data_IF_475210037408
#
_entry.id   IF_475210037408
#
_cell.length_a   1.000
_cell.length_b   1.000
_cell.length_c   1.000
_cell.angle_alpha   90.00
_cell.angle_beta   90.00
_cell.angle_gamma   90.00
#
_symmetry.space_group_name_H-M   'P 1'
#
loop_
_entity.id
_entity.type
_entity.pdbx_description
1 polymer ?
#
# COMPACT_ATOMS: atom_id res chain seq x y z
N UNK A 1 -28.94 6.64 16.40
CA UNK A 1 -28.79 7.44 15.94
C UNK A 1 -27.71 8.09 15.34
N UNK A 2 -27.49 8.44 14.33
CA UNK A 2 -26.26 9.28 13.72
C UNK A 2 -26.63 10.59 12.69
N UNK A 3 -26.30 11.48 12.91
CA UNK A 3 -26.75 12.58 11.97
C UNK A 3 -28.52 12.51 11.86
N UNK A 4 -29.59 12.81 12.45
CA UNK A 4 -30.37 12.99 12.34
C UNK A 4 -31.16 11.24 12.33
N UNK A 5 -30.63 10.07 11.63
CA UNK A 5 -30.73 9.12 11.25
C UNK A 5 -31.15 7.87 12.42
N UNK A 6 -32.05 7.23 12.17
CA UNK A 6 -32.43 6.12 12.93
C UNK A 6 -31.43 4.41 12.32
N UNK A 7 -30.13 4.18 13.00
CA UNK A 7 -30.00 2.95 12.16
C UNK A 7 -30.88 1.76 13.13
N UNK A 8 -31.62 0.71 12.70
CA UNK A 8 -32.39 0.04 13.06
C UNK A 8 -31.16 -1.17 13.57
N UNK A 9 -31.46 -1.90 14.84
CA UNK A 9 -30.79 -3.38 15.27
C UNK A 9 -30.76 -4.01 14.27
N UNK A 10 -29.98 -4.38 14.39
CA UNK A 10 -29.75 -5.84 13.31
C UNK A 10 -28.84 -5.61 11.92
N UNK A 11 -28.75 -4.18 12.07
CA UNK A 11 -27.95 -3.32 10.73
C UNK A 11 -26.58 -3.45 10.17
N UNK A 12 -26.29 -4.01 9.17
CA UNK A 12 -24.79 -4.14 8.93
C UNK A 12 -24.41 -2.63 8.44
N UNK A 13 -23.19 -2.30 9.03
CA UNK A 13 -22.78 -1.18 8.67
C UNK A 13 -21.10 -1.80 7.95
N UNK A 14 -21.38 -1.15 6.11
CA UNK A 14 -20.10 -1.39 5.82
C UNK A 14 -19.18 0.18 5.69
N UNK A 15 -17.78 -0.04 5.39
CA UNK A 15 -17.13 1.31 5.64
C UNK A 15 -16.78 0.87 4.15
N UNK A 16 -16.92 2.02 3.19
CA UNK A 16 -16.75 2.03 1.83
C UNK A 16 -15.05 2.85 1.74
N UNK A 17 -14.22 1.75 1.71
CA UNK A 17 -12.83 1.94 2.06
C UNK A 17 -11.85 2.10 0.92
N UNK A 18 -12.67 1.34 -0.33
CA UNK A 18 -12.07 2.20 -1.68
C UNK A 18 -13.16 3.44 -1.74
N UNK A 19 -13.57 4.25 -1.38
CA UNK A 19 -14.84 5.01 -2.25
C UNK A 19 -13.84 6.51 -1.90
N UNK A 20 -13.07 6.08 -0.09
CA UNK A 20 -12.43 7.07 0.87
C UNK A 20 -11.40 7.84 -0.22
N UNK A 21 -10.22 7.17 -0.98
CA UNK A 21 -8.92 7.88 -1.67
C UNK A 21 -9.80 7.54 -2.78
N UNK A 22 -10.82 7.20 -3.97
CA UNK A 22 -10.85 8.10 -4.82
C UNK A 22 -12.11 9.03 -5.11
N UNK A 23 -12.03 9.60 -4.04
CA UNK A 23 -12.83 10.94 -4.08
C UNK A 23 -12.09 12.02 -4.29
N UNK A 24 -12.31 12.62 -5.29
CA UNK A 24 -11.69 13.45 -6.24
C UNK A 24 -12.02 15.05 -5.49
N UNK A 25 -12.27 15.48 -4.22
CA UNK A 25 -12.32 16.38 -3.28
C UNK A 25 -10.94 16.08 -2.84
N UNK A 26 -10.97 15.21 -2.52
CA UNK A 26 -9.74 14.83 -1.27
C UNK A 26 -8.64 14.37 -2.01
N UNK A 27 -8.66 13.86 -2.66
CA UNK A 27 -7.40 12.89 -4.09
C UNK A 27 -7.37 13.37 -5.67
N UNK A 28 -7.38 14.63 -5.61
CA UNK A 28 -7.28 14.94 -7.17
C UNK A 28 -6.19 13.84 -7.84
N UNK A 29 -6.76 13.83 -9.47
CA UNK A 29 -6.45 12.62 -10.17
C UNK A 29 -6.36 10.93 -9.36
N UNK A 30 -7.36 10.80 -8.62
CA UNK A 30 -7.21 10.08 -8.18
C UNK A 30 -6.80 7.99 -8.88
N UNK A 31 -7.10 8.31 -9.76
CA UNK A 31 -6.81 6.97 -10.82
C UNK A 31 -5.42 7.36 -11.14
N UNK A 32 -4.68 8.29 -10.94
CA UNK A 32 -3.30 8.19 -11.41
C UNK A 32 -1.99 7.85 -10.35
N UNK A 33 -1.10 7.00 -10.67
CA UNK A 33 -0.44 6.23 -9.56
C UNK A 33 0.93 7.62 -9.27
N UNK A 34 0.89 8.36 -8.70
CA UNK A 34 1.48 9.48 -8.00
C UNK A 34 1.59 9.16 -6.98
N UNK A 35 3.39 8.75 -6.26
CA UNK A 35 3.44 8.44 -5.10
C UNK A 35 4.65 10.07 -4.48
N UNK A 36 4.11 10.80 -5.43
CA UNK A 36 4.68 12.22 -4.98
C UNK A 36 4.00 13.23 -4.14
N UNK A 37 2.73 12.91 -4.04
CA UNK A 37 1.38 13.00 -3.20
C UNK A 37 1.90 12.77 -1.60
N UNK A 38 2.43 11.89 -1.58
CA UNK A 38 3.20 11.35 -0.14
C UNK A 38 4.67 12.27 0.26
N UNK A 39 5.19 12.59 -0.72
CA UNK A 39 6.77 13.35 -0.18
C UNK A 39 6.82 13.97 1.07
N UNK A 40 5.66 14.80 1.71
CA UNK A 40 5.54 15.19 2.86
C UNK A 40 4.79 14.32 4.16
N UNK A 41 5.02 12.98 3.73
CA UNK A 41 3.87 12.29 4.96
C UNK A 41 5.13 11.03 5.34
N UNK A 42 6.27 11.45 6.00
CA UNK A 42 7.27 11.06 6.14
C UNK A 42 7.23 9.96 7.33
N UNK A 43 6.32 9.73 8.28
CA UNK A 43 5.59 8.91 9.08
C UNK A 43 4.88 7.69 8.89
N UNK A 44 4.92 6.43 9.96
CA UNK A 44 3.68 5.05 8.83
C UNK A 44 2.83 5.48 9.59
N UNK A 45 1.97 4.99 8.39
CA UNK A 45 0.63 5.13 8.55
C UNK A 45 -0.28 4.75 9.91
N UNK A 46 0.29 3.96 10.84
CA UNK A 46 0.03 3.65 12.11
C UNK A 46 0.09 5.04 13.14
N UNK A 47 1.10 6.13 12.88
CA UNK A 47 1.52 7.14 13.34
C UNK A 47 0.13 8.01 13.18
N UNK A 48 -0.09 8.07 11.45
CA UNK A 48 -1.47 9.12 11.36
C UNK A 48 -2.88 8.49 11.67
N UNK A 49 -3.35 7.24 11.59
CA UNK A 49 -4.12 6.95 11.54
C UNK A 49 -4.38 6.33 13.36
N UNK A 50 -3.50 6.18 14.36
CA UNK A 50 -3.86 5.63 15.68
C UNK A 50 -3.43 7.02 16.53
N UNK A 51 -2.95 8.12 15.99
CA UNK A 51 -2.91 9.03 17.06
C UNK A 51 -3.97 10.11 17.57
N UNK A 52 -4.72 10.24 18.89
CA UNK A 52 -5.89 10.91 18.88
C UNK A 52 -6.08 12.46 18.52
N UNK A 53 -4.64 12.72 17.80
CA UNK A 53 -4.79 14.00 17.24
C UNK A 53 -5.24 14.03 15.91
N UNK A 54 -5.94 13.22 15.46
CA UNK A 54 -6.74 12.77 14.16
C UNK A 54 -7.46 14.10 14.12
N UNK A 55 -8.19 14.69 14.63
CA UNK A 55 -8.80 15.62 14.18
C UNK A 55 -7.89 17.21 14.07
N UNK A 56 -6.63 16.99 14.44
CA UNK A 56 -5.47 18.27 14.45
C UNK A 56 -4.53 18.24 12.90
N UNK A 57 -4.79 17.00 12.25
CA UNK A 57 -3.48 16.86 11.78
C UNK A 57 -2.81 15.77 11.96
N UNK A 58 -1.27 15.91 11.07
CA UNK A 58 0.22 16.11 11.30
C UNK A 58 0.37 17.19 11.58
N UNK A 59 1.15 18.15 12.55
CA UNK A 59 1.26 19.61 12.70
C UNK A 59 2.51 19.76 11.89
N UNK A 60 3.71 18.99 11.20
CA UNK A 60 3.87 19.04 10.11
C UNK A 60 3.22 19.42 8.69
N UNK A 61 1.70 19.23 8.35
CA UNK A 61 0.64 19.23 7.21
C UNK A 61 0.67 20.71 7.66
N UNK A 62 0.79 21.66 6.46
CA UNK A 62 0.00 23.25 6.26
C UNK A 62 -1.14 22.98 6.43
N UNK A 63 -1.87 24.31 7.33
CA UNK A 63 -2.95 24.55 7.86
C UNK A 63 -4.20 24.24 6.85
N UNK A 64 -3.80 24.61 5.55
CA UNK A 64 -4.54 24.66 3.90
C UNK A 64 -4.87 23.37 3.51
N UNK A 65 -4.06 22.17 4.09
CA UNK A 65 -4.37 21.02 3.97
C UNK A 65 -4.98 20.00 5.31
N UNK A 66 -5.54 20.69 6.00
CA UNK A 66 -5.90 19.98 7.58
C UNK A 66 -7.68 19.95 7.72
N UNK A 67 -8.04 20.52 6.03
CA UNK A 67 -9.37 20.65 6.52
C UNK A 67 -10.09 18.89 6.98
N UNK A 68 -10.78 18.62 7.33
CA UNK A 68 -12.13 17.59 8.15
C UNK A 68 -12.04 16.38 7.08
N UNK A 69 -11.43 15.78 7.88
CA UNK A 69 -10.61 14.20 7.27
C UNK A 69 -9.82 14.51 6.02
N UNK A 70 -8.47 14.76 6.81
CA UNK A 70 -7.15 14.71 6.31
C UNK A 70 -7.15 13.59 5.35
N UNK A 71 -6.70 14.15 3.46
CA UNK A 71 -6.72 12.84 2.86
C UNK A 71 -5.94 11.23 3.30
N UNK A 72 -4.80 11.88 4.11
CA UNK A 72 -4.06 10.84 4.94
C UNK A 72 -5.32 9.76 5.81
N UNK A 73 -6.36 10.20 5.93
CA UNK A 73 -7.13 9.48 7.08
C UNK A 73 -7.72 8.13 6.42
N UNK A 74 -8.23 8.67 4.92
CA UNK A 74 -8.74 7.94 3.55
C UNK A 74 -8.00 6.50 3.21
N UNK A 75 -6.57 7.03 3.20
CA UNK A 75 -5.76 5.72 3.14
C UNK A 75 -5.31 5.25 4.28
N UNK A 76 -5.53 5.70 5.45
CA UNK A 76 -5.63 4.53 6.50
C UNK A 76 -6.53 4.10 6.98
N UNK A 77 -7.60 4.30 6.66
CA UNK A 77 -8.76 3.26 6.68
C UNK A 77 -9.11 1.74 5.26
N UNK A 78 -7.97 1.68 5.08
CA UNK A 78 -7.54 0.35 4.45
C UNK A 78 -7.04 -0.50 5.82
N UNK A 79 -6.55 0.07 6.73
CA UNK A 79 -6.17 -0.88 7.92
C UNK A 79 -7.30 -0.71 8.66
N UNK A 80 -8.77 -0.25 8.00
CA UNK A 80 -9.35 -0.25 9.60
C UNK A 80 -9.28 0.49 10.24
N UNK A 81 -10.51 0.91 11.15
CA UNK A 81 -10.85 1.46 12.31
C UNK A 81 -10.85 1.22 13.69
N UNK A 82 -11.06 2.40 14.48
CA UNK A 82 -11.42 1.88 16.06
C UNK A 82 -10.98 1.14 16.57
N UNK A 83 -11.67 0.20 17.55
CA UNK A 83 -11.39 -0.79 18.31
C UNK A 83 -10.82 -2.23 16.90
N UNK A 84 -11.19 -1.80 16.08
CA UNK A 84 -10.94 -2.93 15.14
C UNK A 84 -10.07 -3.28 13.72
N UNK A 85 -9.40 -1.94 14.23
CA UNK A 85 -8.39 -1.67 13.68
C UNK A 85 -7.31 -2.87 13.42
N UNK A 86 -6.28 -3.01 11.96
CA UNK A 86 -5.84 -3.92 12.13
C UNK A 86 -4.37 -3.95 12.74
N UNK A 87 -3.97 -5.13 13.89
CA UNK A 87 -3.35 -5.23 14.86
C UNK A 87 -1.99 -5.11 14.16
N UNK A 88 -1.59 -5.89 12.85
CA UNK A 88 -0.34 -5.93 12.46
C UNK A 88 0.28 -5.04 11.26
N UNK A 89 -0.33 -3.38 11.79
CA UNK A 89 -0.03 -2.51 10.32
C UNK A 89 1.13 -2.33 10.95
N UNK A 90 1.85 -2.36 12.08
CA UNK A 90 3.81 -1.88 12.24
C UNK A 90 4.26 -2.92 11.91
N UNK A 91 4.07 -4.25 11.64
CA UNK A 91 4.71 -5.14 11.07
C UNK A 91 4.83 -5.22 9.42
N UNK A 92 3.45 -5.29 8.49
CA UNK A 92 2.83 -5.22 7.48
C UNK A 92 3.63 -3.94 6.55
N UNK A 93 3.91 -2.71 7.47
CA UNK A 93 4.50 -1.41 7.04
C UNK A 93 5.90 -1.45 6.97
N UNK A 94 6.67 -1.93 7.96
CA UNK A 94 8.03 -2.47 8.06
C UNK A 94 8.73 -3.41 7.03
N UNK A 95 7.66 -4.44 6.85
CA UNK A 95 8.02 -5.65 6.31
C UNK A 95 8.06 -4.99 4.84
N UNK A 96 6.90 -4.47 4.27
CA UNK A 96 6.85 -3.69 3.17
C UNK A 96 7.66 -2.80 2.21
N UNK A 97 8.42 -1.72 3.59
CA UNK A 97 9.20 -0.84 3.45
C UNK A 97 10.65 -1.21 2.74
N UNK A 98 11.20 -2.51 3.63
CA UNK A 98 12.06 -3.04 3.68
C UNK A 98 11.86 -4.32 2.97
N UNK A 99 11.11 -4.95 2.21
CA UNK A 99 11.39 -5.69 1.11
C UNK A 99 11.27 -5.03 -0.36
N UNK A 100 10.26 -3.51 -0.37
CA UNK A 100 10.27 -2.58 -1.76
C UNK A 100 11.97 -2.01 -1.75
N UNK A 101 12.68 -1.73 -0.84
CA UNK A 101 13.77 -0.84 -0.37
C UNK A 101 14.88 -2.16 -1.30
N UNK A 102 14.68 -3.59 -0.87
CA UNK A 102 15.56 -4.74 -1.16
C UNK A 102 15.36 -4.74 -2.52
N UNK A 103 14.14 -4.84 -3.08
CA UNK A 103 14.19 -5.22 -4.10
C UNK A 103 14.77 -4.06 -5.44
N UNK A 104 14.01 -2.71 -4.71
CA UNK A 104 14.45 -1.30 -5.68
C UNK A 104 16.23 -1.60 -5.48
N UNK A 105 17.02 -1.86 -4.72
CA UNK A 105 18.41 -1.80 -4.32
C UNK A 105 19.12 -3.37 -5.59
N UNK A 106 18.37 -4.44 -5.61
CA UNK A 106 19.11 -5.17 -6.20
C UNK A 106 18.90 -5.75 -7.44
N UNK A 107 17.28 -5.16 -7.69
CA UNK A 107 17.26 -5.52 -9.13
C UNK A 107 16.42 -4.24 -10.17
N UNK A 108 16.21 -3.88 -11.61
CA UNK A 108 15.76 -3.49 -12.08
C UNK A 108 14.29 -4.37 -12.59
N UNK A 109 13.44 -3.63 -12.64
CA UNK A 109 11.96 -4.59 -12.94
C UNK A 109 11.40 -3.40 -14.21
N UNK A 110 11.11 -4.28 -15.22
CA UNK A 110 10.61 -4.14 -16.39
C UNK A 110 9.66 -4.80 -17.04
N UNK A 111 8.42 -4.23 -17.82
CA UNK A 111 7.47 -5.17 -18.77
C UNK A 111 8.08 -6.28 -19.11
N UNK A 112 7.67 -7.47 -18.89
CA UNK A 112 7.36 -8.45 -19.71
C UNK A 112 7.72 -8.70 -21.75
N UNK A 113 8.94 -8.25 -21.83
CA UNK A 113 8.75 -8.13 -23.20
C UNK A 113 8.57 -9.43 -23.86
N UNK A 114 7.57 -9.86 -24.50
CA UNK A 114 7.50 -11.28 -25.17
C UNK A 114 8.19 -10.92 -27.02
N UNK A 115 9.16 -11.84 -26.81
CA UNK A 115 10.15 -11.50 -28.11
C UNK A 115 9.85 -11.00 -29.42
N UNK A 116 8.47 -11.18 -29.42
CA UNK A 116 8.54 -10.63 -30.96
C UNK A 116 7.78 -8.72 -30.72
N UNK A 117 8.40 -8.17 -31.55
CA UNK A 117 8.15 -6.87 -31.61
C UNK A 117 6.89 -6.35 -31.82
N UNK A 118 5.91 -7.12 -31.79
CA UNK A 118 4.40 -6.64 -32.40
C UNK A 118 3.09 -6.59 -31.33
N UNK A 119 4.08 -7.13 -30.24
CA UNK A 119 2.67 -7.16 -29.22
C UNK A 119 3.42 -6.80 -27.59
N UNK A 120 3.89 -5.78 -27.48
CA UNK A 120 3.88 -5.41 -25.97
C UNK A 120 2.61 -4.78 -25.34
N UNK A 121 2.17 -6.02 -24.90
CA UNK A 121 0.80 -5.88 -24.11
C UNK A 121 1.24 -5.26 -23.08
N UNK A 122 0.98 -3.73 -22.68
CA UNK A 122 0.96 -3.36 -21.30
C UNK A 122 0.46 -3.71 -20.48
N UNK A 123 1.32 -3.73 -19.16
CA UNK A 123 0.35 -4.46 -17.71
C UNK A 123 -0.90 -3.92 -17.67
N UNK A 124 -2.48 -4.75 -18.00
CA UNK A 124 -3.61 -4.21 -17.13
C UNK A 124 -3.94 -3.98 -15.40
N UNK A 125 -3.71 -2.53 -15.38
CA UNK A 125 -3.70 -2.13 -14.09
C UNK A 125 -5.16 -2.40 -13.75
N UNK A 126 -5.93 -2.58 -14.50
CA UNK A 126 -7.49 -3.62 -14.12
C UNK A 126 -7.64 -5.01 -14.04
N UNK A 127 -6.33 -5.50 -13.68
CA UNK A 127 -6.50 -7.32 -14.07
C UNK A 127 -6.57 -7.34 -12.48
N UNK A 128 -7.67 -7.33 -12.07
CA UNK A 128 -7.62 -7.91 -10.43
C UNK A 128 -8.97 -8.42 -10.03
N UNK A 129 -8.71 -8.97 -8.78
CA UNK A 129 -10.54 -10.18 -8.87
C UNK A 129 -11.23 -9.38 -8.14
N UNK A 130 -12.19 -9.77 -8.22
CA UNK A 130 -13.73 -8.65 -7.43
C UNK A 130 -13.75 -9.56 -6.15
N UNK A 131 -13.13 -9.10 -5.05
CA UNK A 131 -13.15 -9.73 -3.47
C UNK A 131 -12.92 -8.68 -2.44
N UNK A 132 -13.13 -9.62 -1.75
CA UNK A 132 -12.99 -8.22 -0.36
C UNK A 132 -11.80 -8.45 -0.16
N UNK A 133 -10.87 -9.49 -0.62
CA UNK A 133 -9.51 -9.41 -0.29
C UNK A 133 -9.33 -8.60 -2.28
N UNK A 134 -8.63 -7.80 -2.14
CA UNK A 134 -8.27 -7.54 -4.05
C UNK A 134 -6.36 -8.16 -3.97
N UNK A 135 -6.64 -8.85 -5.51
CA UNK A 135 -5.34 -9.52 -5.61
C UNK A 135 -5.41 -9.42 -7.03
N UNK A 136 -4.26 -9.31 -7.98
CA UNK A 136 -4.12 -8.99 -9.02
C UNK A 136 -3.72 -10.55 -10.25
N UNK A 137 -4.43 -10.91 -10.98
CA UNK A 137 -4.28 -11.57 -11.62
C UNK A 137 -2.95 -11.85 -11.99
N UNK A 138 -2.60 -13.08 -12.13
CA UNK A 138 -0.95 -13.01 -12.65
C UNK A 138 -0.34 -12.57 -14.54
N UNK A 139 1.05 -11.89 -13.91
CA UNK A 139 1.10 -10.83 -14.72
C UNK A 139 2.22 -11.20 -15.13
N UNK A 140 3.48 -11.27 -16.10
CA UNK A 140 4.52 -11.39 -16.71
C UNK A 140 6.09 -9.74 -16.13
N UNK A 141 6.44 -9.87 -15.71
CA UNK A 141 7.79 -8.86 -15.72
C UNK A 141 9.16 -9.56 -15.71
N UNK A 142 10.32 -8.86 -16.26
CA UNK A 142 11.45 -8.83 -16.43
C UNK A 142 12.20 -8.58 -15.45
N UNK A 143 12.80 -9.21 -14.18
CA UNK A 143 13.47 -8.87 -13.36
C UNK A 143 15.05 -8.85 -13.37
N UNK A 144 15.98 -7.90 -13.83
CA UNK A 144 17.39 -8.05 -13.64
C UNK A 144 18.16 -7.39 -12.95
N UNK A 145 19.11 -8.42 -12.32
CA UNK A 145 20.44 -7.92 -11.42
C UNK A 145 20.73 -6.56 -11.43
N UNK A 146 20.98 -5.71 -10.76
CA UNK A 146 21.44 -4.36 -11.48
C UNK A 146 22.75 -4.33 -11.14
N UNK A 147 23.87 -5.82 -11.01
CA UNK A 147 24.91 -5.65 -10.63
C UNK A 147 25.37 -7.29 -10.52
N UNK A 148 26.23 -7.68 -10.51
CA UNK A 148 26.90 -9.09 -9.96
C UNK A 148 26.92 -9.47 -8.99
N UNK A 149 27.43 -8.03 -8.07
CA UNK A 149 27.95 -8.15 -6.74
C UNK A 149 26.68 -7.92 -5.83
N UNK A 150 25.48 -7.35 -6.08
CA UNK A 150 24.35 -7.38 -5.59
C UNK A 150 23.67 -8.71 -5.59
N UNK A 151 23.93 -9.51 -6.80
CA UNK A 151 23.37 -10.56 -7.28
C UNK A 151 23.78 -11.28 -5.97
N UNK A 152 25.41 -11.63 -6.08
CA UNK A 152 25.74 -12.31 -5.04
C UNK A 152 26.12 -12.13 -3.71
N UNK A 153 24.90 -11.18 -2.84
CA UNK A 153 24.83 -10.79 -1.99
C UNK A 153 23.38 -11.59 -1.87
N UNK A 154 22.75 -11.34 -2.69
CA UNK A 154 21.45 -11.69 -2.59
C UNK A 154 21.39 -13.63 -2.68
N UNK A 155 22.27 -14.12 -3.52
CA UNK A 155 22.71 -15.52 -3.17
C UNK A 155 23.05 -15.95 -2.11
N UNK A 156 24.01 -15.22 -1.31
CA UNK A 156 24.43 -15.55 -0.46
C UNK A 156 23.47 -15.40 1.05
N UNK A 157 22.99 -14.20 1.37
CA UNK A 157 21.54 -13.76 2.21
C UNK A 157 20.74 -15.29 1.82
N UNK A 158 19.76 -15.47 0.71
CA UNK A 158 19.07 -16.66 0.59
C UNK A 158 19.66 -18.01 0.98
N UNK A 159 21.13 -18.27 0.99
CA UNK A 159 21.60 -19.41 1.31
C UNK A 159 21.42 -19.60 2.98
N UNK A 160 22.08 -18.65 3.79
CA UNK A 160 21.99 -18.32 5.29
C UNK A 160 20.31 -18.92 5.66
N UNK A 161 19.29 -17.77 4.80
CA UNK A 161 17.73 -17.99 5.12
C UNK A 161 17.37 -19.24 5.24
N UNK A 162 17.83 -19.81 3.79
CA UNK A 162 17.01 -21.68 3.91
C UNK A 162 18.07 -22.58 5.08
N UNK A 163 19.00 -22.25 5.07
CA UNK A 163 19.65 -22.82 6.12
C UNK A 163 19.04 -22.41 7.74
N UNK A 164 18.65 -21.45 7.76
CA UNK A 164 18.15 -20.90 9.21
C UNK A 164 16.33 -21.97 9.42
N UNK A 165 16.01 -21.89 8.23
CA UNK A 165 15.01 -22.19 8.29
C UNK A 165 14.48 -23.83 8.20
N UNK A 166 15.46 -24.26 7.24
CA UNK A 166 15.85 -26.23 7.78
C UNK A 166 15.58 -26.87 9.13
N UNK A 167 15.70 -25.60 10.11
CA UNK A 167 16.08 -26.32 11.26
C UNK A 167 14.79 -26.19 12.64
N UNK A 168 13.44 -25.55 11.27
CA UNK A 168 12.07 -25.56 11.95
C UNK A 168 11.06 -26.27 10.90
N UNK A 169 12.00 -26.96 9.66
CA UNK A 169 11.11 -28.10 9.74
C UNK A 169 11.58 -29.50 9.96
#
# INVERSE_FOLDING_TARGET
MYNGYIIPKESTAFMAVWAMPHNESLYPDHEKYNPDRFLNHSKLANKYGASPDYANGDKSTPPTLRHEFDSLSANYFGHGAGRRSYPGVHLAERNMWRITAKLLWAFNIYEAIELKPREMTSIDENAYNSSILVSTFPFKVRVVPRSQERLDVVRREKAKALQFLSKIE
#
